data_IF_021192120663
#
_entry.id   IF_021192120663
#
_cell.length_a   1.000
_cell.length_b   1.000
_cell.length_c   1.000
_cell.angle_alpha   90.00
_cell.angle_beta   90.00
_cell.angle_gamma   90.00
#
_symmetry.space_group_name_H-M   'P 1'
#
loop_
_entity.id
_entity.type
_entity.pdbx_description
1 polymer ?
#
# COMPACT_ATOMS: atom_id res chain seq x y z
N UNK A 1 -2.71 -35.60 17.94
CA UNK A 1 -1.81 -35.23 17.35
C UNK A 1 -1.76 -33.70 16.93
N UNK A 2 -0.99 -33.10 17.53
CA UNK A 2 -1.34 -31.97 16.68
C UNK A 2 -0.29 -31.16 16.80
N UNK A 3 0.54 -30.17 15.18
CA UNK A 3 1.54 -29.67 15.43
C UNK A 3 1.44 -28.77 14.30
N UNK A 4 0.62 -27.46 14.69
CA UNK A 4 0.54 -26.33 13.87
C UNK A 4 1.87 -25.99 14.35
N UNK A 5 2.50 -25.18 13.01
CA UNK A 5 3.61 -24.23 13.06
C UNK A 5 3.21 -23.14 12.90
N UNK A 6 3.86 -22.71 14.75
CA UNK A 6 3.56 -21.07 14.56
C UNK A 6 4.81 -20.68 14.65
N UNK A 7 4.71 -19.80 12.80
CA UNK A 7 5.61 -19.24 12.53
C UNK A 7 5.60 -17.72 13.29
N UNK A 8 7.05 -17.18 14.20
CA UNK A 8 6.80 -15.91 15.13
C UNK A 8 6.77 -14.66 14.33
N UNK A 9 5.82 -14.18 14.10
CA UNK A 9 5.69 -12.53 14.05
C UNK A 9 6.25 -11.89 15.39
N UNK A 10 7.98 -11.86 15.63
CA UNK A 10 8.44 -11.24 17.03
C UNK A 10 9.97 -10.95 16.37
N UNK A 11 9.31 -9.35 16.38
CA UNK A 11 10.30 -8.44 16.09
C UNK A 11 10.22 -7.07 15.04
N UNK A 12 10.32 -6.31 15.75
CA UNK A 12 11.10 -4.49 15.83
C UNK A 12 10.20 -3.69 16.57
N UNK A 13 10.03 -3.85 17.79
CA UNK A 13 9.94 -2.72 18.61
C UNK A 13 11.32 -2.39 19.53
N UNK A 14 12.50 -2.20 18.67
CA UNK A 14 13.66 -1.29 19.43
C UNK A 14 14.41 -0.97 18.39
N UNK A 15 14.10 -0.30 17.67
CA UNK A 15 15.23 1.09 16.92
C UNK A 15 14.84 2.26 16.86
N UNK A 16 14.02 2.58 18.40
CA UNK A 16 14.48 4.32 18.29
C UNK A 16 15.21 4.64 19.48
N UNK A 17 16.24 4.45 19.83
CA UNK A 17 16.64 4.37 21.45
C UNK A 17 18.27 4.70 21.57
N UNK A 18 19.10 5.45 20.55
CA UNK A 18 20.24 5.47 20.31
C UNK A 18 20.57 7.17 19.08
N UNK A 19 19.81 8.17 20.02
CA UNK A 19 20.76 8.95 19.25
C UNK A 19 21.26 10.17 20.83
N UNK A 20 22.22 10.23 20.16
CA UNK A 20 22.79 11.43 21.07
C UNK A 20 23.62 10.95 22.87
N UNK A 21 25.01 11.40 22.40
CA UNK A 21 25.48 12.13 23.43
C UNK A 21 27.38 12.10 23.26
N UNK A 22 27.99 12.81 22.61
CA UNK A 22 29.48 13.89 23.11
C UNK A 22 30.88 13.17 22.68
N UNK A 23 31.46 14.21 21.52
CA UNK A 23 32.57 14.25 20.81
C UNK A 23 33.47 14.44 21.83
N UNK A 24 34.93 14.18 21.95
CA UNK A 24 35.95 14.68 22.30
C UNK A 24 36.99 14.52 23.60
N UNK A 25 38.29 13.83 24.44
CA UNK A 25 39.07 14.42 23.70
C UNK A 25 40.35 13.03 24.01
N UNK A 26 41.83 13.25 23.04
CA UNK A 26 43.02 13.03 23.12
C UNK A 26 43.19 12.39 24.41
N UNK A 27 44.31 11.67 24.83
CA UNK A 27 45.74 11.70 25.27
C UNK A 27 46.37 10.70 24.82
N UNK A 28 47.56 10.71 24.04
CA UNK A 28 48.72 9.91 23.92
C UNK A 28 49.32 9.09 24.92
N UNK A 29 49.74 7.91 24.56
CA UNK A 29 51.07 7.71 25.51
C UNK A 29 51.91 6.84 24.74
N UNK A 30 53.58 6.95 24.47
CA UNK A 30 54.44 7.04 23.70
C UNK A 30 54.50 5.64 23.93
N UNK A 31 54.77 4.11 23.48
CA UNK A 31 56.36 3.75 23.81
C UNK A 31 56.56 3.02 22.09
N UNK A 32 57.40 3.38 21.86
CA UNK A 32 57.95 2.93 20.51
C UNK A 32 59.63 1.49 20.59
N UNK A 33 58.96 0.22 20.25
CA UNK A 33 59.74 -0.92 19.71
C UNK A 33 59.91 -1.06 18.22
N UNK A 34 61.32 -0.79 18.00
CA UNK A 34 61.67 -0.94 16.41
C UNK A 34 62.03 -2.61 16.62
N UNK A 35 60.65 -3.05 15.54
CA UNK A 35 61.56 -4.30 14.88
C UNK A 35 61.12 -4.51 13.42
N UNK A 36 61.88 -4.60 12.45
CA UNK A 36 61.70 -4.75 11.06
C UNK A 36 61.73 -6.20 10.88
N UNK A 37 61.12 -6.38 9.45
CA UNK A 37 60.65 -7.79 8.44
C UNK A 37 59.63 -8.36 8.93
N UNK A 38 58.69 -8.72 8.17
CA UNK A 38 58.31 -8.71 6.62
C UNK A 38 57.62 -8.61 5.58
N UNK A 39 57.73 -8.33 4.58
CA UNK A 39 56.22 -8.01 3.60
C UNK A 39 55.79 -9.31 3.09
N UNK A 40 54.65 -9.47 3.66
CA UNK A 40 53.37 -10.38 2.58
C UNK A 40 52.57 -9.85 2.20
N UNK A 41 52.05 -8.94 0.91
CA UNK A 41 51.57 -8.72 0.08
C UNK A 41 50.55 -9.73 -0.48
N UNK A 42 49.62 -10.16 0.92
CA UNK A 42 48.41 -11.07 0.43
C UNK A 42 47.64 -10.69 -0.39
N UNK A 43 47.67 -9.78 -1.70
CA UNK A 43 46.32 -9.55 -2.72
C UNK A 43 45.97 -10.58 -3.03
N UNK A 44 44.69 -11.10 -1.83
CA UNK A 44 43.72 -11.53 -2.16
C UNK A 44 42.72 -10.75 -2.76
N UNK A 45 42.27 -10.93 -4.12
CA UNK A 45 41.43 -10.32 -4.92
C UNK A 45 40.33 -11.32 -4.77
N UNK A 46 39.70 -10.79 -3.82
CA UNK A 46 37.81 -11.35 -3.77
C UNK A 46 37.62 -10.57 -5.12
N UNK A 47 37.16 -11.55 -5.87
CA UNK A 47 36.34 -10.77 -7.13
C UNK A 47 34.85 -11.12 -6.36
N UNK A 48 34.88 -10.49 -5.73
CA UNK A 48 32.69 -10.23 -5.75
C UNK A 48 31.89 -10.53 -7.01
N UNK A 49 32.08 -11.50 -7.16
CA UNK A 49 30.95 -11.81 -7.83
C UNK A 49 29.97 -11.15 -7.47
N UNK A 50 29.73 -9.73 -8.02
CA UNK A 50 28.35 -9.14 -7.92
C UNK A 50 26.94 -10.01 -8.83
N UNK A 51 26.64 -11.17 -8.38
CA UNK A 51 25.22 -11.71 -8.76
C UNK A 51 24.88 -10.13 -8.58
N UNK A 52 24.15 -9.72 -10.06
CA UNK A 52 23.39 -8.94 -10.25
C UNK A 52 21.93 -9.88 -10.56
N UNK A 53 21.68 -9.71 -9.08
CA UNK A 53 20.15 -10.32 -8.81
C UNK A 53 19.61 -8.99 -9.36
N UNK A 54 18.70 -9.14 -10.79
CA UNK A 54 17.77 -8.06 -11.02
C UNK A 54 16.63 -8.71 -9.71
N UNK A 55 16.89 -7.47 -8.35
CA UNK A 55 15.87 -7.24 -7.64
C UNK A 55 15.11 -6.52 -7.97
N UNK A 56 13.97 -6.56 -8.98
CA UNK A 56 12.86 -6.28 -9.18
C UNK A 56 12.64 -5.38 -7.65
N UNK A 57 12.63 -4.10 -7.67
CA UNK A 57 12.03 -3.34 -6.72
C UNK A 57 11.24 -3.67 -5.93
N UNK A 58 10.99 -3.37 -4.53
CA UNK A 58 10.03 -3.88 -3.84
C UNK A 58 8.65 -2.82 -4.15
N UNK A 59 7.60 -2.94 -4.53
CA UNK A 59 6.22 -2.08 -4.57
C UNK A 59 6.07 -1.37 -3.29
N UNK A 60 5.54 -0.24 -3.20
CA UNK A 60 5.53 0.38 -2.46
C UNK A 60 4.38 -0.01 -1.41
N UNK A 61 3.32 -1.17 -1.81
CA UNK A 61 2.07 -1.40 -1.34
C UNK A 61 3.13 -3.28 -0.33
N UNK A 62 4.09 -3.30 -0.39
CA UNK A 62 5.08 -4.50 0.00
C UNK A 62 6.29 -3.99 0.80
N UNK A 63 6.74 -2.53 1.05
CA UNK A 63 7.51 -2.19 1.47
C UNK A 63 7.11 -2.10 3.32
N UNK A 64 7.71 -2.38 3.86
CA UNK A 64 7.50 -2.93 5.05
C UNK A 64 8.05 -1.15 6.28
N UNK A 65 8.49 -0.65 5.57
CA UNK A 65 8.69 0.94 6.05
C UNK A 65 6.95 1.53 6.02
N UNK A 66 5.89 1.25 5.19
CA UNK A 66 4.65 1.90 5.46
C UNK A 66 3.96 1.05 5.70
N UNK A 67 3.71 -0.66 6.33
CA UNK A 67 3.14 -0.88 6.55
C UNK A 67 1.72 -0.90 8.01
N UNK A 68 2.54 0.75 8.61
CA UNK A 68 1.50 1.15 9.09
C UNK A 68 0.48 2.14 8.84
N UNK A 69 0.40 2.28 7.74
CA UNK A 69 -0.48 3.30 6.45
C UNK A 69 -1.26 2.15 5.88
N UNK A 70 -1.17 0.38 5.88
CA UNK A 70 -2.08 -0.23 4.91
C UNK A 70 -2.76 -1.23 5.68
N UNK A 71 -3.48 -0.89 6.80
CA UNK A 71 -4.29 -2.07 7.79
C UNK A 71 -5.57 -1.68 6.83
N UNK A 72 -6.02 -2.47 6.12
CA UNK A 72 -7.28 -2.98 5.44
C UNK A 72 -8.44 -3.29 6.03
N UNK A 73 -8.13 -3.94 7.83
CA UNK A 73 -9.36 -3.96 8.58
C UNK A 73 -9.76 -2.43 9.14
N UNK A 74 -9.26 -1.56 8.85
CA UNK A 74 -9.44 -0.34 8.83
C UNK A 74 -9.95 0.45 8.00
N UNK A 75 -9.86 0.00 6.88
CA UNK A 75 -10.06 0.95 5.66
C UNK A 75 -11.91 0.29 5.73
N UNK A 76 -11.80 -1.06 6.14
CA UNK A 76 -13.14 -1.76 5.78
C UNK A 76 -13.70 -1.30 6.88
N UNK A 77 -13.96 -0.81 8.22
CA UNK A 77 -14.28 0.20 8.77
C UNK A 77 -15.33 1.51 8.87
N UNK A 78 -14.27 1.69 7.88
CA UNK A 78 -15.07 3.34 7.68
C UNK A 78 -16.57 3.49 7.73
N UNK A 79 -17.12 4.46 7.84
CA UNK A 79 -18.80 4.51 7.79
C UNK A 79 -19.33 4.96 6.37
N UNK A 80 -20.59 4.89 6.15
CA UNK A 80 -21.38 5.52 4.89
C UNK A 80 -20.40 5.08 3.67
N UNK A 81 -21.01 6.17 2.78
CA UNK A 81 -19.62 5.73 1.44
C UNK A 81 -18.90 6.09 1.14
N UNK A 82 -17.81 5.33 0.47
CA UNK A 82 -16.34 5.60 0.14
C UNK A 82 -16.72 5.96 -1.47
N UNK A 83 -15.90 7.13 -1.98
CA UNK A 83 -15.86 7.12 -3.22
C UNK A 83 -14.64 7.13 -4.11
N UNK A 84 -14.38 6.73 -4.91
CA UNK A 84 -12.80 7.04 -5.77
C UNK A 84 -13.12 8.20 -6.41
N UNK A 85 -11.89 9.08 -5.87
CA UNK A 85 -11.97 10.22 -6.81
C UNK A 85 -11.17 10.68 -8.04
N UNK A 86 -9.70 9.76 -8.37
CA UNK A 86 -9.61 9.49 -9.54
C UNK A 86 -8.73 8.42 -9.22
N UNK A 87 -8.61 7.70 -10.68
CA UNK A 87 -7.77 6.77 -11.14
C UNK A 87 -6.91 6.62 -12.33
N UNK A 88 -5.83 5.62 -12.05
CA UNK A 88 -4.34 5.94 -13.25
C UNK A 88 -4.87 5.03 -14.22
N UNK A 89 -5.83 4.38 -14.40
CA UNK A 89 -5.90 3.22 -15.26
C UNK A 89 -7.56 3.09 -16.35
N UNK A 90 -7.25 3.40 -17.70
CA UNK A 90 -8.28 2.81 -18.46
C UNK A 90 -9.37 1.54 -17.89
N UNK A 91 -10.50 1.48 -18.25
CA UNK A 91 -11.41 0.56 -18.59
C UNK A 91 -12.14 0.67 -19.60
N UNK A 92 -12.80 -0.07 -20.48
CA UNK A 92 -13.70 -0.09 -21.04
C UNK A 92 -14.73 1.24 -21.56
N UNK A 93 -15.81 1.38 -20.42
CA UNK A 93 -15.64 2.48 -19.87
C UNK A 93 -15.82 3.09 -18.42
N UNK A 94 -14.90 4.23 -17.93
CA UNK A 94 -14.77 4.34 -17.08
C UNK A 94 -16.02 4.74 -15.91
N UNK A 95 -15.96 4.35 -14.82
CA UNK A 95 -17.25 4.47 -14.21
C UNK A 95 -17.20 5.89 -13.72
N UNK A 96 -18.14 6.96 -13.85
CA UNK A 96 -18.29 8.08 -12.69
C UNK A 96 -19.20 7.78 -11.33
N UNK A 97 -18.65 8.33 -10.72
CA UNK A 97 -19.20 8.36 -9.03
C UNK A 97 -18.78 6.96 -8.66
N UNK A 98 -18.05 6.74 -9.31
CA UNK A 98 -17.51 5.19 -8.22
C UNK A 98 -17.21 4.91 -6.80
N UNK A 99 -17.92 4.20 -6.41
CA UNK A 99 -18.79 4.33 -4.33
C UNK A 99 -18.53 2.62 -4.26
N UNK A 100 -18.20 2.78 -3.01
CA UNK A 100 -18.50 1.55 -1.88
C UNK A 100 -19.06 1.67 -0.73
N UNK A 101 -19.89 1.04 -0.47
CA UNK A 101 -20.45 1.11 0.92
C UNK A 101 -20.51 -0.07 1.75
N UNK A 102 -20.21 -0.67 2.80
CA UNK A 102 -20.46 -1.78 3.68
C UNK A 102 -21.95 -1.97 3.89
N UNK A 103 -22.23 -2.79 3.92
CA UNK A 103 -24.13 -3.53 4.01
C UNK A 103 -23.95 -4.44 5.40
N UNK A 104 -23.08 -5.23 5.42
CA UNK A 104 -22.92 -6.13 6.52
C UNK A 104 -21.13 -6.59 6.65
N UNK A 105 -20.91 -6.80 7.92
CA UNK A 105 -19.71 -7.95 8.03
C UNK A 105 -20.34 -9.09 9.04
N UNK A 106 -20.06 -9.80 8.31
CA UNK A 106 -20.15 -11.45 8.87
C UNK A 106 -19.37 -12.03 9.97
N UNK A 107 -18.19 -11.55 9.67
CA UNK A 107 -16.93 -11.72 10.88
C UNK A 107 -15.47 -11.11 9.93
N UNK A 108 -14.18 -10.94 10.84
CA UNK A 108 -13.15 -10.62 10.64
C UNK A 108 -12.73 -9.94 9.27
N UNK A 109 -13.07 -11.09 8.70
CA UNK A 109 -12.06 -10.89 7.16
C UNK A 109 -13.41 -10.42 5.94
N UNK A 110 -14.46 -11.27 6.50
CA UNK A 110 -15.81 -11.27 5.36
C UNK A 110 -16.76 -10.48 5.36
N UNK A 111 -16.84 -9.18 4.49
CA UNK A 111 -17.69 -8.10 5.05
C UNK A 111 -19.04 -8.15 3.43
N UNK A 112 -20.55 -8.11 3.13
CA UNK A 112 -20.95 -7.50 2.24
C UNK A 112 -20.81 -5.89 2.05
N UNK A 113 -20.43 -5.92 0.70
CA UNK A 113 -20.42 -4.23 -0.07
C UNK A 113 -21.44 -4.29 -0.89
N UNK A 114 -21.81 -2.53 -1.14
CA UNK A 114 -22.59 -2.75 -2.29
C UNK A 114 -21.67 -1.46 -3.00
N UNK A 115 -21.66 -1.72 -4.23
CA UNK A 115 -20.89 -0.77 -4.99
C UNK A 115 -21.74 -0.29 -5.88
N UNK A 116 -21.81 1.13 -6.21
CA UNK A 116 -22.35 1.75 -7.19
C UNK A 116 -21.51 2.70 -8.30
N UNK A 117 -21.92 3.08 -9.27
CA UNK A 117 -21.09 3.72 -10.61
C UNK A 117 -22.63 4.48 -11.39
N UNK A 118 -21.80 5.50 -11.98
CA UNK A 118 -22.45 6.18 -13.54
C UNK A 118 -21.91 5.75 -14.35
N UNK A 119 -22.52 5.55 -15.72
CA UNK A 119 -21.98 4.77 -16.75
C UNK A 119 -22.00 6.36 -17.21
N UNK A 120 -21.16 6.71 -18.04
CA UNK A 120 -21.01 7.96 -18.72
C UNK A 120 -21.79 8.47 -19.34
N UNK A 121 -21.95 7.88 -20.71
CA UNK A 121 -23.04 8.24 -21.89
C UNK A 121 -24.49 8.33 -20.95
N UNK A 122 -24.60 8.20 -19.82
CA UNK A 122 -25.88 7.44 -19.41
C UNK A 122 -26.01 7.87 -18.09
N UNK A 123 -26.00 8.79 -17.69
CA UNK A 123 -25.76 9.49 -16.13
C UNK A 123 -27.27 9.68 -15.23
N UNK A 124 -27.95 9.25 -15.85
CA UNK A 124 -29.17 9.23 -14.94
C UNK A 124 -28.88 7.48 -14.23
N UNK A 125 -28.72 6.43 -15.13
CA UNK A 125 -28.19 5.39 -15.17
C UNK A 125 -26.95 4.67 -14.02
N UNK A 126 -27.99 4.47 -12.88
CA UNK A 126 -26.70 4.70 -11.78
C UNK A 126 -26.61 2.76 -11.72
N UNK A 127 -25.77 2.09 -11.93
CA UNK A 127 -25.50 0.59 -11.75
C UNK A 127 -25.05 0.20 -10.15
N UNK A 128 -25.93 -0.80 -10.00
CA UNK A 128 -25.57 -0.81 -8.52
C UNK A 128 -25.48 -2.64 -8.16
N UNK A 129 -24.61 -3.03 -7.22
CA UNK A 129 -24.91 -4.37 -7.22
C UNK A 129 -23.77 -5.10 -5.80
N UNK A 130 -24.52 -5.85 -5.07
CA UNK A 130 -23.79 -6.24 -3.61
C UNK A 130 -22.66 -7.15 -4.23
N UNK A 131 -21.83 -6.91 -3.34
CA UNK A 131 -20.09 -8.05 -3.13
C UNK A 131 -19.55 -8.48 -2.18
N UNK A 132 -18.80 -9.98 -2.09
CA UNK A 132 -18.19 -9.75 -0.88
C UNK A 132 -16.98 -9.13 -1.02
N UNK A 133 -16.53 -8.53 -0.15
CA UNK A 133 -14.95 -8.33 0.30
C UNK A 133 -14.41 -9.32 1.27
N UNK A 134 -13.26 -9.47 1.05
CA UNK A 134 -12.59 -10.84 2.12
C UNK A 134 -11.51 -10.26 1.85
N UNK A 135 -10.95 -10.10 2.84
CA UNK A 135 -9.44 -9.30 3.39
C UNK A 135 -8.63 -10.49 3.19
N UNK A 136 -7.12 -10.10 3.10
CA UNK A 136 -6.19 -11.30 2.69
C UNK A 136 -4.70 -10.29 3.67
N UNK A 137 -3.67 -11.06 3.56
CA UNK A 137 -2.31 -10.09 4.19
C UNK A 137 -1.89 -10.74 2.64
N UNK A 138 -0.63 -10.00 1.86
CA UNK A 138 0.43 -10.07 1.17
C UNK A 138 1.86 -9.66 1.78
N UNK A 139 2.96 -10.61 0.75
CA UNK A 139 4.02 -10.64 0.76
C UNK A 139 4.41 -10.87 2.30
N UNK A 140 4.78 -10.09 3.25
CA UNK A 140 4.93 -10.23 4.80
C UNK A 140 4.48 -9.48 5.66
N UNK A 141 3.43 -8.49 5.59
CA UNK A 141 2.43 -8.38 6.51
C UNK A 141 2.05 -8.97 7.51
N UNK A 142 1.89 -8.93 8.31
CA UNK A 142 1.31 -9.86 9.62
C UNK A 142 0.23 -9.21 9.80
N UNK A 143 -0.50 -8.40 9.35
CA UNK A 143 -1.80 -7.40 9.29
C UNK A 143 -2.56 -7.73 7.83
N UNK A 144 -3.97 -7.28 7.92
CA UNK A 144 -4.67 -7.33 6.83
C UNK A 144 -4.74 -6.08 6.06
N UNK A 145 -3.97 -6.21 4.59
CA UNK A 145 -3.39 -5.47 4.27
C UNK A 145 -4.58 -4.70 2.30
N UNK A 146 -4.85 -6.50 2.00
CA UNK A 146 -5.53 -6.39 0.66
C UNK A 146 -7.20 -7.01 0.74
N UNK A 147 -7.44 -6.74 -0.05
CA UNK A 147 -8.82 -7.23 0.09
C UNK A 147 -9.51 -8.00 -1.72
N UNK A 148 -10.03 -8.91 -1.61
CA UNK A 148 -10.15 -9.73 -2.32
C UNK A 148 -12.01 -9.46 -3.29
N UNK A 149 -11.93 -8.83 -4.38
CA UNK A 149 -14.18 -8.39 -4.49
C UNK A 149 -14.20 -8.63 -6.23
N UNK A 150 -15.48 -8.73 -6.58
CA UNK A 150 -15.78 -8.32 -8.12
C UNK A 150 -15.97 -6.74 -7.60
N UNK A 151 -15.61 -6.28 -8.92
CA UNK A 151 -15.73 -5.08 -9.51
C UNK A 151 -16.86 -4.64 -10.47
N UNK A 152 -16.91 -5.92 -11.40
CA UNK A 152 -17.76 -5.99 -12.33
C UNK A 152 -18.95 -7.21 -11.55
N UNK A 153 -19.93 -7.42 -12.51
CA UNK A 153 -20.47 -8.54 -12.22
C UNK A 153 -20.33 -9.91 -13.36
N UNK A 154 -19.69 -9.01 -13.95
CA UNK A 154 -19.14 -10.53 -15.18
C UNK A 154 -17.85 -10.78 -15.16
N UNK A 155 -17.13 -10.47 -14.47
CA UNK A 155 -15.46 -10.38 -13.83
C UNK A 155 -15.37 -11.62 -13.05
N UNK A 156 -13.95 -11.85 -12.80
CA UNK A 156 -13.72 -12.61 -11.63
C UNK A 156 -13.20 -11.48 -10.37
N UNK A 157 -13.67 -11.71 -9.40
CA UNK A 157 -13.12 -11.04 -8.27
C UNK A 157 -11.35 -11.01 -8.63
N UNK A 158 -11.09 -9.21 -7.92
CA UNK A 158 -9.68 -9.24 -8.02
C UNK A 158 -9.18 -8.58 -6.78
N UNK A 159 -8.27 -9.10 -6.30
CA UNK A 159 -7.22 -8.72 -5.33
C UNK A 159 -6.92 -7.51 -5.79
N UNK A 160 -7.12 -6.38 -4.33
CA UNK A 160 -7.05 -5.16 -4.55
C UNK A 160 -6.20 -4.87 -2.95
N UNK A 161 -4.42 -4.53 -3.10
CA UNK A 161 -3.50 -4.07 -1.81
C UNK A 161 -3.85 -2.79 -1.59
N UNK A 162 -4.07 -2.02 0.08
CA UNK A 162 -4.35 -0.49 0.40
C UNK A 162 -2.80 -0.26 0.61
N UNK A 163 -2.26 0.43 -0.71
CA UNK A 163 -1.25 1.26 -1.25
C UNK A 163 -0.48 2.24 0.11
N UNK A 164 -2.28 3.13 0.53
CA UNK A 164 -1.86 3.74 1.67
C UNK A 164 -3.27 4.38 1.94
N UNK A 165 -3.48 4.57 3.51
CA UNK A 165 -4.47 5.42 4.24
C UNK A 165 -3.94 6.15 5.03
N UNK A 166 -4.17 7.77 5.10
CA UNK A 166 -3.03 8.33 5.76
C UNK A 166 -3.99 8.49 7.24
N UNK A 167 -3.27 9.14 8.57
CA UNK A 167 -4.06 8.76 9.72
C UNK A 167 -5.20 9.22 10.21
N UNK A 168 -5.93 9.91 9.49
CA UNK A 168 -6.88 10.76 10.03
C UNK A 168 -8.09 9.85 8.71
N UNK A 169 -7.54 9.10 8.08
CA UNK A 169 -8.55 8.15 7.36
C UNK A 169 -9.09 8.88 6.23
N UNK A 170 -9.10 9.81 5.91
CA UNK A 170 -9.24 11.03 4.99
C UNK A 170 -9.41 10.88 3.79
N UNK A 171 -8.64 9.69 3.67
CA UNK A 171 -8.04 9.14 2.19
C UNK A 171 -7.56 8.03 2.26
N UNK A 172 -7.42 7.47 0.95
CA UNK A 172 -7.17 5.38 0.82
C UNK A 172 -6.79 5.60 -0.47
N UNK A 173 -5.57 4.86 -0.77
CA UNK A 173 -4.80 4.47 -2.50
C UNK A 173 -4.97 3.02 -2.34
N UNK A 174 -6.10 2.44 -3.49
CA UNK A 174 -5.70 0.80 -3.82
C UNK A 174 -5.00 0.50 -4.80
N UNK A 175 -4.45 -0.25 -5.01
CA UNK A 175 -3.73 -0.75 -6.11
C UNK A 175 -4.20 -2.18 -6.80
N UNK A 176 -4.82 -2.46 -7.96
CA UNK A 176 -4.21 -3.60 -8.31
C UNK A 176 -3.55 -4.84 -7.90
N UNK A 177 -3.92 -5.73 -7.83
CA UNK A 177 -2.08 -6.78 -7.68
C UNK A 177 -1.16 -6.69 -8.89
N UNK A 178 0.01 -6.80 -8.19
CA UNK A 178 1.22 -6.85 -8.92
C UNK A 178 2.46 -7.30 -8.33
N UNK A 179 3.66 -7.73 -9.25
CA UNK A 179 4.36 -8.90 -8.34
C UNK A 179 5.79 -7.53 -8.07
N UNK A 180 6.05 -6.37 -9.07
CA UNK A 180 6.55 -5.78 -8.87
C UNK A 180 6.55 -4.42 -9.54
N UNK A 181 7.36 -3.52 -9.32
CA UNK A 181 7.88 -1.68 -9.94
C UNK A 181 7.73 -1.97 -11.56
N UNK A 182 8.33 -3.47 -11.81
CA UNK A 182 7.95 -3.30 -13.57
C UNK A 182 6.37 -3.18 -13.88
N UNK A 183 5.97 -3.94 -13.64
CA UNK A 183 4.16 -3.68 -13.55
C UNK A 183 3.47 -2.77 -13.01
N UNK A 184 2.86 -2.11 -14.20
CA UNK A 184 2.25 -0.65 -14.01
C UNK A 184 1.35 -0.86 -13.02
N UNK A 185 1.30 0.47 -12.13
CA UNK A 185 0.24 0.61 -10.85
C UNK A 185 -0.80 0.92 -11.51
N UNK A 186 -2.27 0.17 -11.09
CA UNK A 186 -3.36 0.42 -11.66
C UNK A 186 -3.84 0.59 -10.51
N UNK A 187 -4.01 2.20 -9.90
CA UNK A 187 -4.57 3.09 -8.68
C UNK A 187 -5.98 3.43 -8.62
N UNK A 188 -6.49 3.66 -7.67
CA UNK A 188 -7.56 4.42 -7.43
C UNK A 188 -7.20 5.27 -6.29
N UNK A 189 -7.53 6.57 -6.32
CA UNK A 189 -7.30 7.52 -5.24
C UNK A 189 -8.69 7.53 -4.29
N UNK A 190 -8.97 7.26 -3.12
CA UNK A 190 -10.62 7.37 -2.51
C UNK A 190 -10.46 8.48 -1.80
N UNK A 191 -11.53 8.99 -1.40
CA UNK A 191 -12.09 9.61 0.22
C UNK A 191 -13.23 9.17 0.66
N UNK A 192 -13.58 9.01 1.97
CA UNK A 192 -14.77 8.55 2.80
C UNK A 192 -15.99 9.63 2.29
N UNK A 193 -16.98 9.56 1.59
CA UNK A 193 -17.97 10.74 1.71
C UNK A 193 -18.21 12.24 2.61
N UNK A 194 -18.07 11.85 3.41
CA UNK A 194 -17.72 13.02 4.43
C UNK A 194 -16.69 13.80 4.01
N UNK A 195 -15.39 13.55 3.29
CA UNK A 195 -14.55 14.36 2.53
C UNK A 195 -14.65 14.12 1.11
N UNK A 196 -15.22 14.06 0.21
CA UNK A 196 -15.44 13.76 -0.92
C UNK A 196 -15.28 15.02 -1.56
N UNK A 197 -16.31 15.86 -1.35
CA UNK A 197 -15.73 17.33 -1.73
C UNK A 197 -14.76 18.39 -1.36
N UNK A 198 -13.97 17.86 -0.71
CA UNK A 198 -13.09 18.64 -0.16
C UNK A 198 -11.64 17.83 -1.13
N UNK A 199 -10.63 18.77 -1.17
CA UNK A 199 -9.22 18.72 -1.50
C UNK A 199 -9.02 17.64 -0.95
N UNK A 200 -8.24 16.39 -1.73
CA UNK A 200 -7.55 15.27 -1.36
C UNK A 200 -6.30 15.88 -0.52
N UNK A 201 -6.11 15.11 0.64
CA UNK A 201 -4.59 16.08 1.73
C UNK A 201 -3.54 15.55 0.76
N UNK A 202 -2.47 16.42 0.93
CA UNK A 202 -1.59 16.56 0.32
C UNK A 202 -0.22 15.45 -0.02
N UNK A 203 -0.57 14.81 1.78
CA UNK A 203 0.27 13.10 1.29
C UNK A 203 -0.29 12.02 0.76
N UNK A 204 -1.85 11.97 0.93
CA UNK A 204 -2.00 11.44 -0.17
C UNK A 204 -1.72 11.45 -1.50
N UNK A 205 -2.12 12.22 -1.79
CA UNK A 205 -2.14 13.47 -3.11
C UNK A 205 -0.33 12.91 -4.28
N UNK A 206 0.63 13.06 -2.82
CA UNK A 206 2.06 12.79 -3.04
C UNK A 206 2.28 11.47 -3.20
N UNK A 207 1.71 10.41 -2.10
CA UNK A 207 1.93 9.08 -2.52
C UNK A 207 1.50 8.74 -3.57
N UNK A 208 0.15 9.07 -3.95
CA UNK A 208 -0.57 8.52 -5.15
C UNK A 208 0.21 9.00 -6.77
N UNK A 209 0.31 10.51 -6.83
CA UNK A 209 1.27 10.71 -7.74
C UNK A 209 2.99 10.09 -8.04
N UNK A 210 3.51 9.79 -6.87
CA UNK A 210 4.79 9.25 -7.09
C UNK A 210 4.56 7.70 -7.23
N UNK A 211 3.96 6.80 -6.83
CA UNK A 211 3.48 5.83 -7.12
C UNK A 211 2.92 5.21 -7.98
N UNK A 212 1.21 5.96 -8.93
CA UNK A 212 0.13 5.69 -9.96
C UNK A 212 0.75 6.55 -11.22
N UNK A 213 1.42 6.21 -11.65
CA UNK A 213 2.02 7.24 -12.77
C UNK A 213 1.03 7.04 -13.66
N UNK A 214 0.89 7.81 -14.87
CA UNK A 214 0.12 8.00 -16.05
C UNK A 214 -1.26 8.57 -16.28
N UNK A 215 -2.24 8.12 -16.01
CA UNK A 215 -3.50 8.86 -16.94
C UNK A 215 -4.13 9.27 -15.17
N UNK A 216 -4.27 10.47 -15.33
CA UNK A 216 -5.01 10.79 -14.15
C UNK A 216 -6.38 11.36 -14.49
N UNK A 217 -7.44 10.35 -14.37
CA UNK A 217 -8.56 10.27 -14.69
C UNK A 217 -9.84 10.66 -13.70
N UNK A 218 -10.49 11.65 -13.49
CA UNK A 218 -11.48 12.36 -12.29
C UNK A 218 -12.61 11.69 -12.66
N UNK A 219 -13.22 10.97 -11.37
CA UNK A 219 -14.14 9.99 -10.74
C UNK A 219 -15.34 10.24 -10.54
N UNK A 220 -14.94 11.29 -9.62
CA UNK A 220 -15.94 11.87 -8.43
C UNK A 220 -16.07 13.33 -8.92
N UNK A 221 -17.03 13.97 -8.85
CA UNK A 221 -17.99 14.97 -8.96
C UNK A 221 -18.64 14.93 -8.11
N UNK A 222 -19.07 16.33 -7.63
CA UNK A 222 -19.64 17.29 -6.38
C UNK A 222 -21.24 16.14 -6.84
N UNK A 223 -21.62 16.24 -7.76
CA UNK A 223 -23.25 15.34 -8.00
C UNK A 223 -23.04 14.20 -7.33
N UNK A 224 -21.85 13.43 -7.43
CA UNK A 224 -22.42 12.08 -7.30
C UNK A 224 -22.70 11.95 -6.00
N UNK A 225 -22.97 12.75 -5.00
CA UNK A 225 -22.95 12.57 -3.21
C UNK A 225 -24.77 12.46 -3.61
N UNK A 226 -25.47 12.81 -4.56
CA UNK A 226 -26.80 13.07 -4.58
C UNK A 226 -27.61 11.37 -5.36
N UNK A 227 -26.30 10.61 -5.70
CA UNK A 227 -26.91 9.58 -6.47
C UNK A 227 -27.17 8.31 -5.83
#
# INVERSE_FOLDING_TARGET
RSAGVRGLCLGSFLLHAFKRVRKRVLRMSRIIVCLPLVLFAASSLTSEISEHENHEATPFEEDECYFAYQNASEAVQIKGKIYVKSQNFNSSLPPLCDSAERIASFNATHYLFSLAAVIPHFPKFVVKFNTSFVLSMTGNHCEYNAMTYRYETRQPPKLRKLMYMNDNRTCMIFVDERNSTAEAARCQLLQPEKYADEKVPDDCQKVYDDNCPGLNITVYHSYCKNL
#
